data_IF_418207292220
#
_entry.id   IF_418207292220
#
_cell.length_a   1.000
_cell.length_b   1.000
_cell.length_c   1.000
_cell.angle_alpha   90.00
_cell.angle_beta   90.00
_cell.angle_gamma   90.00
#
_symmetry.space_group_name_H-M   'P 1'
#
loop_
_entity.id
_entity.type
_entity.pdbx_description
1 polymer ?
#
# COMPACT_ATOMS: atom_id res chain seq x y z
N UNK A 1 0.04 32.64 15.27
CA UNK A 1 1.15 31.50 14.07
C UNK A 1 1.50 30.13 14.41
N UNK A 2 0.47 29.19 13.93
CA UNK A 2 0.92 27.76 13.99
C UNK A 2 1.90 27.64 13.33
N UNK A 3 3.45 27.47 13.90
CA UNK A 3 4.32 26.99 12.72
C UNK A 3 4.19 25.07 13.00
N UNK A 4 3.31 24.16 12.09
CA UNK A 4 3.51 23.21 11.72
C UNK A 4 5.03 22.70 11.52
N UNK A 5 6.45 22.63 12.21
CA UNK A 5 7.51 21.63 11.94
C UNK A 5 6.98 21.01 11.43
N UNK A 6 6.48 20.50 10.06
CA UNK A 6 6.48 19.38 9.82
C UNK A 6 7.62 18.86 8.47
N UNK A 7 8.26 18.43 9.11
CA UNK A 7 9.44 17.73 8.07
C UNK A 7 8.78 16.96 6.62
N UNK A 8 9.19 18.64 6.21
CA UNK A 8 8.67 18.32 4.55
C UNK A 8 9.67 17.11 4.12
N UNK A 9 9.17 16.05 3.68
CA UNK A 9 10.72 14.90 2.90
C UNK A 9 10.85 15.57 1.35
N UNK A 10 12.66 15.50 1.77
CA UNK A 10 13.28 15.81 0.94
C UNK A 10 12.89 14.45 -0.82
N UNK A 11 12.47 15.54 -1.39
CA UNK A 11 11.86 14.29 -2.45
C UNK A 11 13.33 13.86 -3.65
N UNK A 12 14.46 14.63 -3.64
CA UNK A 12 15.84 14.44 -4.08
C UNK A 12 16.02 13.67 -3.40
N UNK A 13 16.16 13.31 -1.96
CA UNK A 13 16.86 12.37 -1.44
C UNK A 13 15.89 11.01 -1.52
N UNK A 14 14.56 11.00 -1.28
CA UNK A 14 13.35 9.72 -1.76
C UNK A 14 13.87 9.04 -3.16
N UNK A 15 13.87 10.01 -4.65
CA UNK A 15 14.14 9.45 -5.72
C UNK A 15 15.86 9.06 -5.76
N UNK A 16 16.78 9.65 -5.07
CA UNK A 16 17.93 9.05 -4.89
C UNK A 16 18.28 7.47 -4.54
N UNK A 17 17.58 7.81 -3.32
CA UNK A 17 17.34 6.81 -2.54
C UNK A 17 16.32 4.90 -3.14
N UNK A 18 15.53 5.44 -3.56
CA UNK A 18 14.51 4.52 -4.09
C UNK A 18 15.69 4.39 -5.34
N UNK A 19 16.27 4.73 -6.24
CA UNK A 19 17.08 4.43 -7.63
C UNK A 19 18.30 3.57 -6.57
N UNK A 20 19.03 3.91 -5.52
CA UNK A 20 20.11 3.34 -4.81
C UNK A 20 19.52 1.84 -4.79
N UNK A 21 18.12 2.16 -3.57
CA UNK A 21 17.62 0.45 -3.32
C UNK A 21 17.77 -0.38 -4.23
N UNK A 22 17.00 -0.11 -5.69
CA UNK A 22 16.99 -0.29 -6.98
C UNK A 22 18.41 -1.23 -7.52
N UNK A 23 19.62 -1.04 -7.02
CA UNK A 23 20.90 -1.44 -7.56
C UNK A 23 21.03 -2.60 -6.76
N UNK A 24 20.69 -3.40 -5.25
CA UNK A 24 21.77 -4.12 -4.62
C UNK A 24 20.97 -5.07 -4.24
N UNK A 25 19.23 -6.06 -4.71
CA UNK A 25 18.92 -7.04 -4.37
C UNK A 25 17.41 -6.66 -4.28
N UNK A 26 16.54 -8.41 -4.48
CA UNK A 26 15.61 -8.87 -4.74
C UNK A 26 15.74 -8.61 -2.33
N UNK A 27 14.59 -7.86 -1.90
CA UNK A 27 14.98 -7.56 -0.63
C UNK A 27 13.92 -8.59 0.34
N UNK A 28 13.50 -9.78 -0.26
CA UNK A 28 12.37 -10.22 -0.01
C UNK A 28 12.87 -11.47 -0.65
N UNK A 29 13.18 -12.54 0.34
CA UNK A 29 13.55 -14.32 0.28
C UNK A 29 11.89 -14.36 0.29
N UNK A 30 11.89 -15.58 -0.46
CA UNK A 30 10.19 -16.21 -0.60
C UNK A 30 10.18 -17.59 -0.39
N UNK A 31 9.14 -18.15 0.30
CA UNK A 31 9.58 -19.48 1.01
C UNK A 31 8.63 -19.12 2.61
N UNK A 32 7.79 -19.87 3.01
CA UNK A 32 7.49 -20.07 4.25
C UNK A 32 8.07 -19.61 5.84
N UNK A 33 9.74 -19.92 5.47
CA UNK A 33 10.72 -19.62 6.70
C UNK A 33 10.88 -18.11 6.44
N UNK A 34 11.16 -17.44 5.07
CA UNK A 34 11.63 -16.11 5.17
C UNK A 34 10.17 -15.40 5.67
N UNK A 35 8.59 -15.83 5.62
CA UNK A 35 7.92 -14.96 5.36
C UNK A 35 7.50 -15.01 7.26
N UNK A 36 7.86 -15.95 7.59
CA UNK A 36 7.73 -16.49 9.54
C UNK A 36 8.82 -15.35 9.91
N UNK A 37 10.11 -15.34 9.33
CA UNK A 37 11.32 -14.09 9.74
C UNK A 37 10.68 -12.53 9.84
N UNK A 38 9.91 -12.87 8.51
CA UNK A 38 9.11 -11.08 8.50
C UNK A 38 8.30 -10.60 9.55
N UNK A 39 7.30 -11.99 9.57
CA UNK A 39 6.45 -11.66 10.58
C UNK A 39 6.69 -11.84 11.74
N UNK A 40 7.99 -12.23 12.35
CA UNK A 40 8.08 -12.27 13.49
C UNK A 40 8.80 -10.86 14.10
N UNK A 41 9.74 -11.01 13.04
CA UNK A 41 10.47 -9.22 12.70
C UNK A 41 9.26 -7.70 13.07
N UNK A 42 8.22 -8.01 12.37
CA UNK A 42 6.93 -6.74 12.26
C UNK A 42 6.58 -6.76 13.74
N UNK A 43 6.73 -8.33 14.38
CA UNK A 43 5.80 -8.10 15.62
C UNK A 43 6.89 -7.42 16.84
N UNK A 44 7.96 -8.22 16.86
CA UNK A 44 8.53 -7.98 17.45
C UNK A 44 9.07 -6.06 17.31
N UNK A 45 9.21 -5.52 16.45
CA UNK A 45 9.89 -3.76 15.55
C UNK A 45 8.94 -2.72 15.80
N UNK A 46 8.15 -3.48 14.62
CA UNK A 46 6.83 -2.46 14.30
C UNK A 46 5.57 -2.60 14.87
N UNK A 47 4.82 -3.76 14.86
CA UNK A 47 3.81 -3.67 15.27
C UNK A 47 3.09 -2.50 16.68
N UNK A 48 4.54 -2.49 17.41
CA UNK A 48 4.21 -1.18 18.62
C UNK A 48 3.27 -0.01 18.33
N UNK A 49 3.98 0.57 17.27
CA UNK A 49 3.76 1.80 16.70
C UNK A 49 2.81 1.79 15.27
N UNK A 50 2.39 0.42 14.78
CA UNK A 50 1.53 0.68 13.49
C UNK A 50 0.37 1.34 13.34
N UNK A 51 -0.32 1.41 14.23
CA UNK A 51 -1.76 2.68 14.67
C UNK A 51 -1.36 3.81 14.08
N UNK A 52 -0.20 4.19 14.36
CA UNK A 52 0.77 6.04 14.45
C UNK A 52 1.51 5.86 12.77
N UNK A 53 2.17 5.22 12.57
CA UNK A 53 3.40 5.34 11.31
C UNK A 53 3.36 4.80 9.96
N UNK A 54 2.03 3.78 10.32
CA UNK A 54 1.43 2.90 9.11
C UNK A 54 1.44 3.50 7.68
N UNK A 55 0.82 5.12 7.87
CA UNK A 55 0.80 5.76 6.83
C UNK A 55 1.52 6.99 6.62
N UNK A 56 2.75 6.94 7.49
CA UNK A 56 4.11 7.69 7.02
C UNK A 56 4.51 6.35 6.11
N UNK A 57 4.91 7.42 4.86
CA UNK A 57 6.18 6.63 4.09
C UNK A 57 7.43 6.67 4.46
N UNK A 58 8.38 5.59 4.25
CA UNK A 58 9.46 5.70 4.32
C UNK A 58 9.85 5.49 6.04
N UNK A 59 8.87 5.07 6.78
CA UNK A 59 8.68 4.78 8.25
C UNK A 59 9.43 3.36 8.28
N UNK A 60 9.19 2.77 7.74
CA UNK A 60 10.05 1.73 7.36
C UNK A 60 9.00 0.27 8.89
N UNK A 61 7.86 0.59 8.97
CA UNK A 61 6.96 0.67 10.40
C UNK A 61 5.69 -0.74 9.40
N UNK A 62 5.80 -1.23 7.80
CA UNK A 62 5.21 -1.96 7.43
C UNK A 62 5.18 -3.41 7.90
N UNK A 63 4.01 -3.77 7.75
CA UNK A 63 4.51 -5.09 8.22
C UNK A 63 5.56 -5.80 7.04
N UNK A 64 5.13 -5.65 5.84
CA UNK A 64 5.67 -6.39 4.42
C UNK A 64 5.82 -7.68 3.97
N UNK A 65 3.79 -7.91 4.81
CA UNK A 65 3.87 -9.51 4.55
C UNK A 65 2.67 -9.55 3.33
N UNK A 66 2.43 -8.69 2.78
CA UNK A 66 1.71 -8.71 1.60
C UNK A 66 1.70 -10.10 0.51
N UNK A 67 3.46 -9.89 0.01
CA UNK A 67 3.97 -11.12 -1.12
C UNK A 67 3.87 -12.38 -0.63
N UNK A 68 4.15 -12.92 0.82
CA UNK A 68 3.57 -14.06 1.22
C UNK A 68 2.36 -14.21 1.62
N UNK A 69 1.65 -13.58 1.67
CA UNK A 69 -0.12 -13.58 2.00
C UNK A 69 -0.63 -13.76 0.55
N UNK A 70 -0.04 -13.14 0.03
CA UNK A 70 -0.72 -13.34 -1.76
C UNK A 70 -0.45 -14.74 -2.29
N UNK A 71 1.08 -15.23 -2.08
CA UNK A 71 1.20 -16.71 -2.52
C UNK A 71 0.85 -17.49 -1.61
N UNK A 72 0.42 -17.31 -0.80
CA UNK A 72 -0.14 -18.52 0.17
C UNK A 72 0.93 -19.16 1.52
N UNK A 73 2.08 -18.52 1.29
CA UNK A 73 3.48 -18.94 2.01
C UNK A 73 2.89 -18.74 3.90
N UNK A 74 2.01 -17.45 4.06
CA UNK A 74 1.52 -17.90 5.25
C UNK A 74 0.11 -17.97 5.17
N UNK A 75 -0.29 -18.42 6.38
CA UNK A 75 -1.76 -18.53 6.61
C UNK A 75 -2.24 -17.45 7.61
N UNK A 76 -3.44 -16.37 7.05
CA UNK A 76 -3.69 -15.36 7.64
C UNK A 76 -4.47 -16.01 9.31
N UNK A 77 -4.70 -16.72 9.52
CA UNK A 77 -5.34 -16.71 10.70
C UNK A 77 -4.38 -17.06 12.28
N UNK A 78 -3.02 -17.65 10.87
CA UNK A 78 -1.49 -18.03 11.89
C UNK A 78 -1.39 -16.98 12.11
N UNK A 79 -1.17 -15.80 11.48
CA UNK A 79 -1.35 -14.27 11.59
C UNK A 79 -1.71 -13.89 12.48
N UNK A 80 -3.16 -13.73 12.75
CA UNK A 80 -4.05 -13.45 13.84
C UNK A 80 -3.78 -13.52 15.23
N UNK A 81 -3.45 -14.97 15.39
CA UNK A 81 -3.29 -15.59 16.24
C UNK A 81 -2.06 -14.85 17.43
N UNK A 82 -0.73 -15.00 16.28
CA UNK A 82 0.43 -14.54 16.53
C UNK A 82 0.45 -12.88 16.90
N UNK A 83 -0.32 -12.34 16.28
CA UNK A 83 -0.36 -11.03 16.70
C UNK A 83 -1.17 -10.61 17.47
N UNK A 84 -3.02 -11.63 18.28
CA UNK A 84 -3.38 -11.31 19.38
C UNK A 84 -2.31 -11.14 20.66
N UNK A 85 -1.61 -12.54 20.61
CA UNK A 85 -0.76 -13.11 21.52
C UNK A 85 0.73 -11.98 21.78
N UNK A 86 0.71 -11.50 21.11
CA UNK A 86 1.82 -10.39 21.24
C UNK A 86 1.28 -9.03 22.33
N UNK A 87 2.89 -8.83 23.07
CA UNK A 87 2.62 -7.58 23.93
C UNK A 87 2.24 -6.17 23.23
N UNK A 88 2.33 -6.21 22.14
CA UNK A 88 1.86 -5.18 21.89
C UNK A 88 0.23 -4.32 21.92
N UNK A 89 0.71 -3.17 22.20
CA UNK A 89 -0.78 -2.06 22.63
C UNK A 89 -1.82 -3.05 21.42
N UNK A 90 -2.99 -2.54 22.10
CA UNK A 90 -4.59 -2.65 21.77
C UNK A 90 -4.37 -1.74 20.51
N UNK A 91 -4.39 -1.18 20.42
CA UNK A 91 -4.34 -0.23 18.89
C UNK A 91 -4.10 -0.27 17.87
N UNK A 92 -2.73 -0.97 18.20
CA UNK A 92 -1.86 -1.20 17.02
C UNK A 92 -2.32 -2.31 16.77
N UNK A 93 -2.29 -3.51 17.89
CA UNK A 93 -3.46 -4.68 17.56
C UNK A 93 -4.43 -4.57 16.44
N UNK A 94 -5.81 -4.32 17.05
CA UNK A 94 -6.39 -3.46 16.73
C UNK A 94 -6.27 -2.81 14.64
N UNK A 95 -5.98 -2.08 14.60
CA UNK A 95 -5.18 -1.25 13.35
C UNK A 95 -4.79 -2.53 12.36
N UNK A 96 -4.39 -3.56 12.69
CA UNK A 96 -3.05 -4.45 12.07
C UNK A 96 -4.27 -5.19 11.38
N UNK A 97 -4.85 -5.98 12.28
CA UNK A 97 -6.20 -6.50 12.25
C UNK A 97 -7.28 -6.44 11.27
N UNK A 98 -7.68 -5.10 11.69
CA UNK A 98 -8.35 -4.47 10.52
C UNK A 98 -8.59 -4.49 8.86
N UNK A 99 -6.62 -4.21 9.19
CA UNK A 99 -6.61 -3.82 7.25
C UNK A 99 -6.07 -5.55 6.67
N UNK A 100 -5.82 -6.36 8.07
CA UNK A 100 -5.46 -7.76 7.48
C UNK A 100 -6.69 -9.04 7.26
N UNK A 101 -7.58 -8.66 8.06
CA UNK A 101 -9.23 -8.93 8.03
C UNK A 101 -9.86 -8.44 7.41
N UNK A 102 -10.43 -7.75 7.65
CA UNK A 102 -11.83 -6.60 7.37
C UNK A 102 -11.22 -6.27 5.82
N UNK A 103 -10.21 -5.78 5.79
CA UNK A 103 -10.24 -5.10 4.40
C UNK A 103 -9.90 -5.96 3.14
N UNK A 104 -8.85 -7.15 3.89
CA UNK A 104 -8.84 -7.81 3.08
C UNK A 104 -9.99 -9.09 2.30
N UNK A 105 -9.89 -9.35 3.58
CA UNK A 105 -11.93 -10.28 3.34
C UNK A 105 -12.94 -9.85 2.98
N UNK A 106 -13.30 -8.28 3.00
CA UNK A 106 -14.23 -7.28 1.82
C UNK A 106 -13.43 -7.43 0.89
N UNK A 107 -11.86 -7.52 0.02
CA UNK A 107 -11.74 -7.62 -1.06
C UNK A 107 -12.45 -8.58 -1.69
N UNK A 108 -12.18 -10.18 -1.36
CA UNK A 108 -12.89 -10.76 -1.48
C UNK A 108 -14.16 -11.29 -1.65
N UNK A 109 -14.70 -10.44 -0.79
CA UNK A 109 -16.27 -10.38 -1.24
C UNK A 109 -16.51 -9.87 -1.71
N UNK A 110 -15.78 -8.55 -2.49
CA UNK A 110 -16.36 -8.15 -3.41
C UNK A 110 -15.81 -9.02 -4.78
N UNK A 111 -14.84 -9.19 -5.45
CA UNK A 111 -14.34 -9.88 -6.13
C UNK A 111 -15.26 -11.36 -6.43
N UNK A 112 -15.78 -12.09 -5.23
CA UNK A 112 -16.65 -13.38 -4.79
C UNK A 112 -18.18 -12.95 -5.80
N UNK A 113 -18.56 -11.86 -5.16
CA UNK A 113 -19.97 -11.41 -5.74
C UNK A 113 -19.98 -10.49 -7.43
N UNK A 114 -18.85 -9.84 -7.10
CA UNK A 114 -19.03 -8.87 -8.38
C UNK A 114 -18.26 -10.03 -9.29
N UNK A 115 -17.80 -11.37 -9.54
CA UNK A 115 -17.14 -12.18 -10.10
C UNK A 115 -16.56 -11.62 -11.84
N UNK A 116 -17.92 -11.17 -12.14
CA UNK A 116 -17.73 -11.13 -13.65
C UNK A 116 -17.82 -10.00 -13.98
N UNK A 117 -17.34 -8.69 -13.42
CA UNK A 117 -17.45 -7.25 -13.21
C UNK A 117 -16.79 -6.29 -12.55
N UNK A 118 -15.43 -7.02 -11.32
CA UNK A 118 -15.02 -6.56 -10.17
C UNK A 118 -13.77 -5.40 -10.89
N UNK A 119 -13.45 -5.68 -12.32
CA UNK A 119 -12.56 -5.11 -12.69
C UNK A 119 -12.83 -4.35 -13.52
N UNK A 120 -14.60 -3.61 -13.78
CA UNK A 120 -14.88 -3.08 -14.89
C UNK A 120 -15.52 -1.79 -14.18
N UNK A 121 -16.14 -0.75 -14.78
CA UNK A 121 -17.11 0.46 -14.80
C UNK A 121 -18.04 -0.01 -13.81
N UNK A 122 -19.07 -1.03 -14.25
CA UNK A 122 -19.73 -1.44 -13.68
C UNK A 122 -20.30 -2.08 -12.24
N UNK A 123 -18.76 -2.53 -11.68
CA UNK A 123 -19.16 -2.78 -10.25
C UNK A 123 -19.21 -1.98 -9.62
N UNK A 124 -18.95 -0.57 -10.02
CA UNK A 124 -19.48 0.70 -8.78
C UNK A 124 -20.72 1.01 -8.44
N UNK A 125 -21.13 1.45 -7.44
CA UNK A 125 -22.18 2.03 -7.37
C UNK A 125 -23.03 2.71 -7.46
N UNK A 126 -23.97 2.71 -7.61
CA UNK A 126 -25.19 3.82 -8.51
C UNK A 126 -24.63 5.20 -8.04
N UNK A 127 -24.17 6.06 -6.93
CA UNK A 127 -24.49 6.89 -6.62
C UNK A 127 -22.67 7.55 -7.54
N UNK A 128 -21.43 6.50 -7.39
CA UNK A 128 -20.65 6.96 -8.22
C UNK A 128 -20.40 6.94 -9.07
N UNK A 129 -21.10 6.10 -10.37
CA UNK A 129 -21.32 6.12 -11.55
C UNK A 129 -22.00 6.92 -12.32
N UNK A 130 -23.16 7.78 -11.73
CA UNK A 130 -23.42 8.77 -11.49
C UNK A 130 -22.98 10.11 -11.66
N UNK A 131 -22.13 10.35 -10.53
CA UNK A 131 -21.04 11.40 -10.42
C UNK A 131 -20.18 11.67 -11.48
N UNK A 132 -19.37 10.27 -11.79
CA UNK A 132 -18.17 10.36 -12.82
C UNK A 132 -19.42 10.28 -14.10
N UNK A 133 -19.88 10.46 -14.35
CA UNK A 133 -20.53 10.23 -15.66
C UNK A 133 -21.78 11.83 -15.72
N UNK A 134 -22.01 12.87 -14.96
CA UNK A 134 -21.83 13.91 -14.72
C UNK A 134 -20.70 15.17 -15.07
N UNK A 135 -19.52 14.09 -14.37
CA UNK A 135 -18.14 15.36 -14.64
C UNK A 135 -17.52 14.76 -15.92
N UNK A 136 -18.35 13.51 -16.69
CA UNK A 136 -17.53 13.15 -17.66
C UNK A 136 -17.05 14.19 -18.82
N UNK A 137 -17.56 15.25 -18.85
CA UNK A 137 -17.24 16.04 -20.22
C UNK A 137 -16.80 17.46 -20.03
N UNK A 138 -16.47 17.01 -18.05
CA UNK A 138 -15.00 18.44 -17.74
C UNK A 138 -13.96 18.22 -18.48
N UNK A 139 -13.00 19.37 -18.64
CA UNK A 139 -12.11 19.71 -19.42
C UNK A 139 -10.65 18.86 -18.35
N UNK A 140 -10.25 18.05 -18.44
CA UNK A 140 -8.96 17.55 -17.79
C UNK A 140 -7.64 18.50 -17.85
N UNK A 141 -7.22 18.58 -16.64
CA UNK A 141 -5.81 19.77 -16.43
C UNK A 141 -4.95 19.01 -17.16
N UNK A 142 -4.48 17.71 -16.99
CA UNK A 142 -3.94 17.17 -17.82
C UNK A 142 -4.35 15.35 -18.51
N UNK A 143 -3.79 15.10 -19.17
CA UNK A 143 -4.34 13.90 -20.20
C UNK A 143 -2.66 12.81 -20.55
N UNK A 144 -2.57 11.84 -20.20
CA UNK A 144 -1.21 11.19 -19.87
C UNK A 144 -2.10 9.95 -20.80
N UNK A 145 -0.44 9.27 -21.73
CA UNK A 145 -0.84 8.77 -22.28
C UNK A 145 -0.43 7.17 -21.34
N UNK A 146 -0.18 5.74 -20.92
CA UNK A 146 -0.20 4.51 -20.93
C UNK A 146 1.50 4.85 -20.34
N UNK A 147 2.26 5.27 -21.54
CA UNK A 147 3.95 4.88 -21.42
C UNK A 147 4.23 6.13 -20.38
N UNK A 148 3.63 7.89 -20.73
CA UNK A 148 3.85 8.15 -19.79
C UNK A 148 3.63 7.68 -18.07
N UNK A 149 2.59 7.42 -17.86
CA UNK A 149 2.28 7.18 -16.42
C UNK A 149 3.11 5.76 -16.13
N UNK A 150 3.26 4.58 -17.20
CA UNK A 150 3.96 3.68 -16.89
C UNK A 150 6.00 4.01 -16.39
N UNK A 151 6.14 5.13 -17.20
CA UNK A 151 7.72 5.86 -16.92
C UNK A 151 7.42 7.09 -15.81
N UNK A 152 6.46 7.23 -15.49
CA UNK A 152 6.30 7.78 -14.04
C UNK A 152 6.82 9.18 -14.71
N UNK A 153 5.91 10.19 -15.78
CA UNK A 153 6.39 10.78 -16.25
C UNK A 153 5.25 11.76 -16.30
N UNK A 154 4.60 11.96 -14.94
CA UNK A 154 3.13 13.40 -15.10
C UNK A 154 4.24 14.35 -14.36
N UNK A 155 2.93 15.62 -14.55
CA UNK A 155 3.90 16.92 -14.14
C UNK A 155 3.92 16.84 -12.26
N UNK A 156 3.36 15.90 -11.92
CA UNK A 156 3.17 15.67 -10.70
C UNK A 156 4.50 14.61 -9.76
N UNK A 157 5.48 15.41 -9.38
CA UNK A 157 6.41 14.73 -8.59
C UNK A 157 6.22 13.44 -7.68
N UNK A 158 5.31 13.98 -6.61
CA UNK A 158 4.84 12.65 -6.14
C UNK A 158 4.09 11.52 -6.51
N UNK A 159 3.44 11.83 -7.64
CA UNK A 159 3.29 10.58 -8.46
C UNK A 159 3.99 9.60 -8.52
N UNK A 160 4.79 10.64 -9.70
CA UNK A 160 5.93 10.27 -10.12
C UNK A 160 7.06 8.71 -9.55
N UNK A 161 7.00 9.69 -7.81
CA UNK A 161 8.06 8.95 -6.79
C UNK A 161 7.55 7.80 -6.70
N UNK A 162 5.86 7.46 -6.54
CA UNK A 162 5.49 6.26 -5.95
C UNK A 162 5.02 5.56 -7.38
N UNK A 163 5.13 6.00 -8.39
CA UNK A 163 5.40 4.69 -9.74
C UNK A 163 6.81 4.79 -9.86
N UNK A 164 8.08 5.58 -9.62
CA UNK A 164 9.05 4.89 -9.37
C UNK A 164 9.39 3.74 -7.81
N UNK A 165 8.90 4.02 -7.10
CA UNK A 165 8.67 2.57 -5.65
C UNK A 165 8.36 1.46 -6.39
N UNK A 166 6.92 1.64 -7.08
CA UNK A 166 6.54 0.70 -7.78
C UNK A 166 7.14 -0.76 -8.74
N UNK A 167 7.51 -0.11 -9.48
CA UNK A 167 8.56 -0.15 -10.63
C UNK A 167 9.92 -0.79 -10.37
N UNK A 168 10.68 -0.44 -8.78
CA UNK A 168 11.59 -0.79 -8.79
C UNK A 168 11.87 -1.32 -7.23
N UNK A 169 10.87 -1.06 -6.59
CA UNK A 169 11.01 -2.15 -5.34
C UNK A 169 9.87 -3.03 -5.30
N UNK A 170 9.25 -3.42 -6.01
CA UNK A 170 8.31 -3.87 -6.49
C UNK A 170 6.87 -3.89 -5.70
N UNK A 171 6.99 -2.65 -4.75
CA UNK A 171 5.96 -2.89 -3.60
C UNK A 171 5.75 -1.16 -3.77
N UNK A 172 4.38 -0.57 -2.76
CA UNK A 172 4.39 0.65 -3.18
C UNK A 172 3.37 1.21 -1.88
N UNK A 173 3.69 1.56 -0.79
CA UNK A 173 3.87 2.20 0.56
C UNK A 173 1.66 2.54 0.43
N UNK A 174 1.10 1.60 1.55
CA UNK A 174 -0.49 2.13 1.20
C UNK A 174 -1.22 3.84 1.09
N UNK A 175 -0.14 4.29 1.00
CA UNK A 175 0.18 5.99 1.54
C UNK A 175 0.00 6.65 -0.44
N UNK A 176 0.80 5.92 -0.74
CA UNK A 176 1.40 6.27 -2.43
C UNK A 176 0.65 5.18 -3.18
N UNK A 177 0.10 4.28 -2.78
CA UNK A 177 -1.06 3.60 -3.40
C UNK A 177 -2.47 4.28 -3.61
N UNK A 178 -2.78 5.05 -2.91
CA UNK A 178 -3.74 5.99 -2.61
C UNK A 178 -3.42 7.12 -3.53
N UNK A 179 -2.17 7.45 -4.01
CA UNK A 179 -2.03 8.78 -4.87
C UNK A 179 -1.94 8.54 -6.46
N UNK A 180 -1.94 6.90 -6.40
CA UNK A 180 -1.85 6.14 -8.17
C UNK A 180 -2.87 6.39 -8.61
N UNK A 181 -3.92 5.94 -7.86
CA UNK A 181 -5.43 5.25 -8.08
C UNK A 181 -6.38 6.65 -8.31
N UNK A 182 -6.27 7.67 -7.85
CA UNK A 182 -6.83 8.48 -7.98
C UNK A 182 -6.46 9.60 -8.69
#
# INVERSE_FOLDING_TARGET
IVEHNLVYMDISSECTRAYDDCRTSNILEGGEDAALRVLNYFIANNLNTYDKERNIPNSGKQSLLSPYIHFGMLNPIMIVVKVKQSEAPKSAKDAFLEELVVRRELAHNFVYYYRDTYDTFDCLPEWAKKAMDEHRHDKREYIYGYKELEEGCTHDVYWNAAQFELVFTHKVPSFFFNCICK
#
